data_IF_744913127329
#
_entry.id   IF_744913127329
#
_cell.length_a   1.000
_cell.length_b   1.000
_cell.length_c   1.000
_cell.angle_alpha   90.00
_cell.angle_beta   90.00
_cell.angle_gamma   90.00
#
_symmetry.space_group_name_H-M   'P 1'
#
loop_
_entity.id
_entity.type
_entity.pdbx_description
1 polymer ?
#
# COMPACT_ATOMS: atom_id res chain seq x y z
N UNK A 1 1.71 6.63 -3.87
CA UNK A 1 0.71 5.58 -3.76
C UNK A 1 0.02 5.50 -2.63
N UNK A 2 0.81 5.53 -1.57
CA UNK A 2 0.16 5.17 0.00
C UNK A 2 -1.37 6.36 0.23
N UNK A 3 -1.13 6.95 -0.03
CA UNK A 3 -1.92 7.80 0.52
C UNK A 3 -3.33 7.49 -0.84
N UNK A 4 -3.17 7.91 -2.23
CA UNK A 4 -4.26 7.47 -3.13
C UNK A 4 -4.73 6.18 -2.92
N UNK A 5 -4.17 5.08 -2.90
CA UNK A 5 -4.12 3.58 -2.47
C UNK A 5 -5.77 3.52 -1.51
N UNK A 6 -5.21 4.39 -0.31
CA UNK A 6 -6.18 4.28 0.35
C UNK A 6 -8.08 4.69 0.01
N UNK A 7 -7.71 5.25 -0.94
CA UNK A 7 -9.33 5.96 -1.26
C UNK A 7 -9.50 5.35 -2.57
N UNK A 8 -8.85 5.02 -3.78
CA UNK A 8 -9.08 4.31 -5.37
C UNK A 8 -9.09 3.22 -5.95
N UNK A 9 -8.66 2.03 -4.35
CA UNK A 9 -8.04 0.46 -4.44
C UNK A 9 -6.74 0.66 -5.19
N UNK A 10 -6.10 -0.25 -4.66
CA UNK A 10 -4.44 -0.28 -5.06
C UNK A 10 -4.38 -0.54 -6.42
N UNK A 11 -5.46 -1.24 -7.73
CA UNK A 11 -4.84 -1.39 -8.67
C UNK A 11 -4.59 -0.69 -9.58
N UNK A 12 -6.02 0.53 -9.35
CA UNK A 12 -6.27 1.77 -9.66
C UNK A 12 -5.21 2.71 -9.70
N UNK A 13 -4.80 2.97 -8.09
CA UNK A 13 -3.71 3.65 -7.83
C UNK A 13 -2.33 3.30 -8.44
N UNK A 14 -2.21 1.88 -9.04
CA UNK A 14 -0.95 1.20 -9.46
C UNK A 14 -0.87 1.90 -11.17
N UNK A 15 -1.84 1.41 -11.88
CA UNK A 15 -2.02 1.79 -13.31
C UNK A 15 -1.88 3.64 -13.33
N UNK A 16 -2.00 4.06 -12.42
CA UNK A 16 -1.73 5.69 -12.81
C UNK A 16 -0.61 5.77 -12.36
N UNK A 17 -0.13 5.52 -11.27
CA UNK A 17 1.49 6.01 -10.61
C UNK A 17 2.45 5.06 -11.37
N UNK A 18 2.57 3.81 -11.83
CA UNK A 18 3.86 2.87 -12.40
C UNK A 18 4.39 3.68 -13.36
N UNK A 19 3.66 3.52 -13.96
CA UNK A 19 4.19 4.61 -15.35
C UNK A 19 4.88 5.90 -15.30
N UNK A 20 4.47 6.68 -14.55
CA UNK A 20 4.78 8.24 -13.60
C UNK A 20 6.26 7.76 -13.23
N UNK A 21 6.41 6.87 -12.32
CA UNK A 21 7.57 6.25 -11.31
C UNK A 21 8.97 5.71 -12.77
N UNK A 22 8.26 4.84 -13.16
CA UNK A 22 9.25 4.38 -14.41
C UNK A 22 9.78 5.18 -15.49
N UNK A 23 8.83 6.36 -15.63
CA UNK A 23 9.41 7.49 -16.68
C UNK A 23 10.40 8.56 -15.60
N UNK A 24 10.24 8.98 -13.97
CA UNK A 24 10.91 9.36 -13.17
C UNK A 24 12.28 8.53 -13.13
N UNK A 25 12.25 7.27 -13.00
CA UNK A 25 13.15 6.59 -12.58
C UNK A 25 14.23 5.87 -14.17
N UNK A 26 13.89 6.03 -14.97
CA UNK A 26 14.68 6.58 -16.20
C UNK A 26 15.62 7.78 -16.34
N UNK A 27 15.41 8.59 -15.84
CA UNK A 27 15.99 10.21 -15.38
C UNK A 27 16.71 9.82 -14.40
N UNK A 28 16.12 9.50 -13.37
CA UNK A 28 17.09 9.06 -12.30
C UNK A 28 18.26 7.77 -12.39
N UNK A 29 17.85 7.56 -13.36
CA UNK A 29 19.20 6.62 -14.22
C UNK A 29 18.93 4.61 -13.36
N UNK A 30 17.75 4.70 -12.41
CA UNK A 30 17.56 3.59 -12.24
C UNK A 30 15.97 3.40 -12.38
N UNK A 31 15.58 2.61 -13.36
CA UNK A 31 14.03 2.51 -13.24
C UNK A 31 13.27 1.27 -12.90
N UNK A 32 13.91 0.33 -12.63
CA UNK A 32 14.01 -1.05 -12.52
C UNK A 32 13.51 -1.10 -10.92
N UNK A 33 14.44 -0.55 -10.26
CA UNK A 33 14.43 -0.23 -8.17
C UNK A 33 13.36 0.23 -8.18
N UNK A 34 13.02 1.50 -8.50
CA UNK A 34 12.05 2.38 -8.02
C UNK A 34 10.44 2.14 -8.61
N UNK A 35 9.99 1.66 -9.81
CA UNK A 35 9.20 0.15 -10.35
C UNK A 35 8.76 -0.18 -9.06
N UNK A 36 9.79 -1.37 -8.92
CA UNK A 36 10.07 -2.59 -8.03
C UNK A 36 9.55 -1.78 -6.65
N UNK A 37 9.79 -0.69 -6.11
CA UNK A 37 9.69 -0.27 -4.74
C UNK A 37 7.99 0.35 -4.52
N UNK A 38 7.79 0.97 -6.42
CA UNK A 38 6.32 1.54 -6.02
C UNK A 38 5.17 0.41 -6.07
N UNK A 39 5.89 -0.71 -6.88
CA UNK A 39 5.06 -1.76 -7.13
C UNK A 39 4.85 -2.86 -5.56
N UNK A 40 5.71 -2.57 -4.53
CA UNK A 40 5.64 -3.05 -3.42
C UNK A 40 4.47 -2.04 -2.50
N UNK A 41 5.24 -0.70 -2.75
CA UNK A 41 4.04 0.46 -1.59
C UNK A 41 2.42 0.06 -2.23
N UNK A 42 2.73 -0.16 -3.40
CA UNK A 42 0.82 -0.64 -3.82
C UNK A 42 -0.25 -1.43 -2.50
N UNK A 43 0.54 -2.41 -2.42
CA UNK A 43 -0.17 -3.35 -1.16
C UNK A 43 -0.05 -2.79 0.29
N UNK A 44 0.32 -1.78 0.47
CA UNK A 44 0.73 -1.14 2.06
C UNK A 44 -0.33 -0.26 2.36
N UNK A 45 -1.57 0.52 1.68
CA UNK A 45 -2.46 1.21 1.83
C UNK A 45 -3.56 -0.05 2.48
N UNK A 46 -3.53 0.87 4.26
CA UNK A 46 -4.33 -0.45 4.79
C UNK A 46 -5.03 0.36 6.24
N UNK A 47 -4.91 2.02 5.87
CA UNK A 47 -6.19 2.97 6.69
C UNK A 47 -7.22 2.83 6.86
N UNK A 48 -8.00 2.30 5.14
CA UNK A 48 -9.09 2.88 5.46
C UNK A 48 -10.00 1.41 5.22
N UNK A 49 -11.22 0.84 5.74
CA UNK A 49 -11.77 -0.19 5.27
C UNK A 49 -12.02 -0.78 3.74
N UNK A 50 -12.50 0.86 3.21
CA UNK A 50 -12.78 0.62 1.82
C UNK A 50 -11.39 0.25 0.90
N UNK A 51 -10.07 0.25 1.06
CA UNK A 51 -8.83 0.25 0.48
C UNK A 51 -8.52 -0.96 -0.10
N UNK A 52 -8.97 -2.03 0.69
CA UNK A 52 -8.84 -3.08 -0.17
C UNK A 52 -10.10 -4.14 0.11
N UNK A 53 -10.50 -4.95 -0.76
CA UNK A 53 -11.50 -6.22 -0.21
C UNK A 53 -11.09 -6.79 0.80
N UNK A 54 -10.04 -7.24 1.32
CA UNK A 54 -10.03 -7.90 2.54
C UNK A 54 -10.59 -7.19 3.98
N UNK A 55 -10.59 -5.67 3.91
CA UNK A 55 -10.35 -4.80 4.65
C UNK A 55 -12.00 -4.89 4.72
N UNK A 56 -12.85 -4.41 3.71
CA UNK A 56 -14.23 -4.74 3.76
C UNK A 56 -14.85 -5.93 4.50
N UNK A 57 -14.23 -7.06 3.73
CA UNK A 57 -14.85 -8.40 4.68
C UNK A 57 -14.41 -8.65 5.75
N UNK A 58 -13.29 -7.90 6.52
CA UNK A 58 -12.94 -8.06 7.87
C UNK A 58 -13.91 -7.32 8.73
N UNK A 59 -14.56 -5.67 8.27
CA UNK A 59 -15.68 -4.74 8.42
C UNK A 59 -16.95 -5.39 8.47
N UNK A 60 -17.56 -6.15 7.65
CA UNK A 60 -18.79 -6.87 8.04
C UNK A 60 -18.82 -8.22 8.61
N UNK A 61 -17.45 -8.61 9.26
CA UNK A 61 -17.43 -9.96 9.68
C UNK A 61 -18.37 -9.54 11.68
N UNK A 62 -19.09 -10.51 12.02
CA UNK A 62 -19.72 -10.34 12.83
C UNK A 62 -19.73 -11.54 13.58
N UNK A 63 -20.17 -11.61 15.49
CA UNK A 63 -19.31 -12.97 16.18
C UNK A 63 -21.07 -13.61 15.96
N UNK A 64 -21.09 -14.80 16.63
CA UNK A 64 -22.12 -15.86 16.61
C UNK A 64 -23.78 -14.88 17.65
N UNK A 65 -23.61 -14.07 17.71
CA UNK A 65 -24.04 -12.95 18.33
C UNK A 65 -24.78 -11.78 17.30
N UNK A 66 -23.96 -11.50 16.29
CA UNK A 66 -24.79 -10.49 15.91
C UNK A 66 -24.02 -9.36 15.81
N UNK A 67 -22.77 -9.31 16.44
CA UNK A 67 -22.30 -7.99 16.81
C UNK A 67 -20.74 -7.82 15.15
N UNK A 68 -20.81 -6.72 15.38
CA UNK A 68 -19.48 -6.65 14.50
C UNK A 68 -18.32 -6.57 15.14
N UNK A 69 -16.93 -7.29 14.46
CA UNK A 69 -16.00 -7.73 15.02
C UNK A 69 -14.89 -5.86 15.09
N UNK A 70 -14.99 -5.64 14.11
CA UNK A 70 -14.32 -4.30 13.54
C UNK A 70 -14.99 -3.15 13.83
N UNK A 71 -14.77 -1.79 13.98
CA UNK A 71 -15.14 -1.04 13.54
C UNK A 71 -14.52 0.08 12.38
N UNK A 72 -14.74 0.63 11.95
CA UNK A 72 -13.93 1.98 11.04
C UNK A 72 -12.67 2.75 11.94
N UNK A 73 -13.26 2.78 13.27
CA UNK A 73 -12.46 3.17 13.75
C UNK A 73 -11.02 2.30 13.84
N UNK A 74 -11.13 1.00 14.13
CA UNK A 74 -9.80 0.27 14.69
C UNK A 74 -9.00 0.20 12.94
N UNK A 75 -9.78 0.48 12.04
CA UNK A 75 -8.79 0.44 10.49
C UNK A 75 -8.19 1.78 10.80
N UNK A 76 -8.57 2.82 11.05
CA UNK A 76 -7.63 4.26 11.15
C UNK A 76 -6.67 4.44 12.60
N UNK A 77 -6.96 3.73 13.60
CA UNK A 77 -5.82 3.14 14.68
C UNK A 77 -4.94 2.43 14.43
N UNK A 78 -4.78 1.28 13.63
CA UNK A 78 -4.05 0.25 13.37
C UNK A 78 -3.49 0.46 11.96
N UNK A 79 -4.31 1.26 10.86
CA UNK A 79 -3.92 0.94 9.74
C UNK A 79 -3.15 2.05 9.32
N UNK A 80 -3.28 3.32 9.85
CA UNK A 80 -2.01 4.35 10.03
C UNK A 80 -0.67 4.37 9.72
N UNK A 81 -0.55 3.46 11.32
CA UNK A 81 0.49 3.63 12.21
C UNK A 81 0.95 1.94 10.97
N UNK A 82 0.30 1.32 10.33
CA UNK A 82 0.52 -0.22 9.84
C UNK A 82 1.49 0.41 7.87
N UNK A 83 0.93 1.22 7.79
CA UNK A 83 0.35 1.79 6.28
C UNK A 83 1.83 2.35 6.64
N UNK A 84 1.84 3.76 8.10
CA UNK A 84 3.68 4.07 7.72
C UNK A 84 4.53 3.77 8.06
N UNK A 85 4.45 2.03 8.74
CA UNK A 85 5.81 1.66 8.68
C UNK A 85 5.85 0.37 7.78
N UNK A 86 4.99 0.42 6.93
CA UNK A 86 5.45 -0.65 5.88
C UNK A 86 6.00 0.15 4.64
N UNK A 87 5.80 1.23 4.33
CA UNK A 87 6.20 2.68 3.72
C UNK A 87 7.97 3.03 4.03
N UNK A 88 7.97 3.42 5.05
CA UNK A 88 9.17 3.56 5.93
C UNK A 88 10.10 2.51 5.77
N UNK A 89 9.91 0.74 5.56
CA UNK A 89 10.37 -0.12 5.14
C UNK A 89 10.59 -0.26 3.75
N UNK A 90 9.72 -0.64 3.12
CA UNK A 90 9.65 -0.04 1.28
C UNK A 90 10.53 1.09 0.72
N UNK A 91 10.76 2.07 1.59
CA UNK A 91 11.31 3.10 1.25
C UNK A 91 13.04 3.06 1.61
N UNK A 92 13.07 1.82 2.87
CA UNK A 92 14.73 1.54 3.57
C UNK A 92 15.06 0.22 2.71
N UNK A 93 14.64 -1.00 3.21
CA UNK A 93 15.00 -2.15 3.40
C UNK A 93 14.40 -2.74 1.75
N UNK A 94 13.17 -2.14 1.48
CA UNK A 94 12.95 -2.33 -0.53
C UNK A 94 13.63 -1.81 -1.54
N UNK A 95 14.17 -0.37 -1.11
CA UNK A 95 14.56 -0.19 -2.13
C UNK A 95 16.40 -0.35 -1.88
N UNK A 96 17.02 -1.00 -0.74
CA UNK A 96 18.41 -1.45 -0.40
C UNK A 96 18.34 -2.78 -1.26
N UNK A 97 16.92 -3.67 -1.20
CA UNK A 97 17.30 -4.65 -1.30
C UNK A 97 16.92 -4.69 -3.54
N UNK A 98 16.10 -4.03 -3.57
CA UNK A 98 15.74 -3.53 -4.83
C UNK A 98 17.21 -3.27 -5.73
N UNK A 99 18.15 -2.23 -5.14
CA UNK A 99 19.13 -1.91 -5.83
C UNK A 99 20.14 -2.93 -5.66
N UNK A 100 20.49 -3.67 -4.58
CA UNK A 100 21.00 -4.95 -4.85
C UNK A 100 20.83 -5.97 -6.05
N UNK A 101 19.69 -6.49 -6.58
CA UNK A 101 19.02 -6.94 -7.29
C UNK A 101 18.57 -6.98 -8.26
N UNK A 102 18.29 -5.47 -8.63
CA UNK A 102 18.11 -5.02 -9.86
C UNK A 102 18.77 -3.56 -10.43
N UNK A 103 19.68 -3.20 -9.84
CA UNK A 103 20.42 -2.01 -9.93
C UNK A 103 21.82 -2.09 -10.94
#
# INVERSE_FOLDING_TARGET
>A
ILLVGNFVSHTVAAIIVLPLVATIGVHAGQPAPLVFCCALACSAAMALPVSSFPNLNSLTAEDDLGNAYLSAAHFLAMGIPATALAGLLVATLGYVLSMGVLG
#
